data_IF_670353106477
#
_entry.id   IF_670353106477
#
_cell.length_a   1.000
_cell.length_b   1.000
_cell.length_c   1.000
_cell.angle_alpha   90.00
_cell.angle_beta   90.00
_cell.angle_gamma   90.00
#
_symmetry.space_group_name_H-M   'P 1'
#
loop_
_entity.id
_entity.type
_entity.pdbx_description
1 polymer ?
#
# COMPACT_ATOMS: atom_id res chain seq x y z
N UNK A 1 28.54 41.49 -10.71
CA UNK A 1 29.15 40.07 -9.92
C UNK A 1 29.37 39.77 -8.90
N UNK A 2 29.78 40.93 -7.92
CA UNK A 2 29.96 41.18 -6.27
C UNK A 2 28.70 40.64 -6.14
N UNK A 3 27.55 40.99 -6.14
CA UNK A 3 26.08 40.99 -5.34
C UNK A 3 26.54 39.26 -5.45
N UNK A 4 26.34 38.68 -6.89
CA UNK A 4 26.31 37.37 -7.02
C UNK A 4 27.25 36.49 -5.82
N UNK A 5 28.54 36.77 -5.69
CA UNK A 5 29.10 36.06 -5.09
C UNK A 5 28.75 36.01 -3.44
N UNK A 6 28.56 37.14 -2.94
CA UNK A 6 27.72 37.44 -1.79
C UNK A 6 26.61 36.31 -1.35
N UNK A 7 26.04 36.38 -2.84
CA UNK A 7 24.45 35.35 -2.46
C UNK A 7 25.13 33.72 -2.05
N UNK A 8 25.88 33.88 -2.98
CA UNK A 8 26.52 31.98 -3.11
C UNK A 8 27.78 31.83 -1.46
N UNK A 9 28.32 32.92 -1.34
CA UNK A 9 29.04 32.56 0.33
C UNK A 9 28.23 32.93 1.34
N UNK A 10 26.85 33.38 1.23
CA UNK A 10 25.60 33.51 2.63
C UNK A 10 25.22 31.36 2.24
N UNK A 11 25.09 31.45 0.89
CA UNK A 11 24.56 29.66 1.19
C UNK A 11 25.45 28.44 1.80
N UNK A 12 26.79 29.06 1.61
CA UNK A 12 27.87 28.02 2.14
C UNK A 12 27.77 28.33 3.70
N UNK A 13 27.22 29.20 4.22
CA UNK A 13 27.42 29.78 5.40
C UNK A 13 26.27 28.75 6.50
N UNK A 14 25.00 28.29 5.45
CA UNK A 14 24.32 27.21 6.42
C UNK A 14 25.25 26.42 7.20
N UNK A 15 25.37 26.55 8.14
CA UNK A 15 26.22 25.59 9.13
C UNK A 15 25.12 24.30 9.42
N UNK A 16 25.81 23.65 8.58
CA UNK A 16 24.91 21.72 9.32
C UNK A 16 24.79 21.87 10.63
N UNK A 17 24.00 21.98 10.50
CA UNK A 17 23.53 21.59 12.18
C UNK A 17 23.52 19.90 12.60
N UNK A 18 24.15 19.59 13.19
CA UNK A 18 24.74 18.12 13.29
C UNK A 18 23.45 17.66 14.19
N UNK A 19 22.76 16.42 14.15
CA UNK A 19 21.25 16.44 15.01
C UNK A 19 21.55 15.91 16.19
N UNK A 20 21.01 16.29 17.08
CA UNK A 20 21.64 15.64 18.19
C UNK A 20 20.84 14.53 18.87
N UNK A 21 19.81 14.05 18.28
CA UNK A 21 18.88 13.41 18.21
C UNK A 21 18.13 12.00 17.39
N UNK A 22 17.65 11.27 17.32
CA UNK A 22 17.27 10.84 16.42
C UNK A 22 15.76 11.44 15.70
N UNK A 23 15.35 12.34 16.80
CA UNK A 23 13.95 12.86 16.52
C UNK A 23 14.40 14.05 15.96
N UNK A 24 16.06 14.67 15.83
CA UNK A 24 15.94 15.63 14.73
C UNK A 24 16.20 15.32 13.39
N UNK A 25 16.90 14.10 13.01
CA UNK A 25 16.18 14.02 11.50
C UNK A 25 14.91 13.32 11.16
N UNK A 26 14.35 12.63 12.25
CA UNK A 26 13.21 12.30 11.50
C UNK A 26 11.99 13.32 11.57
N UNK A 27 11.59 13.85 9.97
CA UNK A 27 10.59 14.71 9.76
C UNK A 27 9.30 14.68 10.72
N UNK A 28 8.88 13.39 10.95
CA UNK A 28 7.69 12.84 11.41
C UNK A 28 7.56 13.71 13.02
N UNK A 29 5.99 15.01 12.94
CA UNK A 29 6.40 15.52 14.65
C UNK A 29 4.91 14.32 15.04
N UNK A 30 4.14 13.90 14.75
CA UNK A 30 2.86 13.20 15.09
C UNK A 30 2.34 11.87 14.38
N UNK A 31 2.38 10.79 15.05
CA UNK A 31 1.15 9.87 14.49
C UNK A 31 0.41 9.87 15.16
N UNK A 32 -0.77 9.83 14.25
CA UNK A 32 -2.38 10.09 14.39
C UNK A 32 -3.38 8.17 14.66
N UNK A 33 -4.10 8.20 15.67
CA UNK A 33 -4.47 7.07 15.75
C UNK A 33 -5.37 6.55 14.55
N UNK A 34 -5.73 7.14 13.43
CA UNK A 34 -6.39 7.05 12.08
C UNK A 34 -5.50 6.91 11.34
N UNK A 35 -3.90 6.69 11.67
CA UNK A 35 -2.68 6.38 10.74
C UNK A 35 -2.32 7.73 9.95
N UNK A 36 -2.92 8.63 10.20
CA UNK A 36 -2.20 10.21 9.88
C UNK A 36 -0.96 10.64 10.12
N UNK A 37 0.13 10.81 9.35
CA UNK A 37 1.16 11.19 9.72
C UNK A 37 1.54 12.93 9.15
N UNK A 38 2.23 13.17 10.87
CA UNK A 38 2.24 14.96 10.20
C UNK A 38 3.82 15.40 10.53
N UNK A 39 3.78 16.13 9.13
CA UNK A 39 5.46 16.72 9.12
C UNK A 39 4.98 17.74 8.99
N UNK A 40 5.03 18.76 9.66
CA UNK A 40 4.94 20.16 10.22
C UNK A 40 3.49 20.81 10.12
N UNK A 41 3.29 20.99 8.27
CA UNK A 41 1.92 21.48 7.80
C UNK A 41 1.58 20.10 7.00
N UNK A 42 2.51 19.40 6.59
CA UNK A 42 2.22 18.62 5.60
C UNK A 42 1.72 17.44 6.43
N UNK A 43 0.38 16.86 5.94
CA UNK A 43 -0.19 15.51 6.54
C UNK A 43 -0.04 14.58 5.83
N UNK A 44 -0.15 13.25 5.73
CA UNK A 44 0.28 12.32 4.89
C UNK A 44 -0.74 10.71 5.46
N UNK A 45 -1.13 10.06 4.59
CA UNK A 45 -2.46 9.00 5.02
C UNK A 45 -2.01 7.92 3.70
N UNK A 46 -1.13 6.56 4.38
CA UNK A 46 -0.93 5.49 3.51
C UNK A 46 -1.84 3.98 3.50
N UNK A 47 -2.30 3.61 2.36
CA UNK A 47 -3.41 2.68 2.08
C UNK A 47 -3.09 1.57 1.64
N UNK A 48 -3.22 0.65 2.06
CA UNK A 48 -2.61 -0.47 1.08
C UNK A 48 -4.07 -1.17 -0.05
N UNK A 49 -3.27 -1.05 -0.95
CA UNK A 49 -4.88 -1.63 -2.17
C UNK A 49 -4.21 -3.16 -2.57
N UNK A 50 -5.68 -3.84 -2.96
CA UNK A 50 -5.25 -4.73 -3.69
C UNK A 50 -5.21 -4.80 -5.35
N UNK A 51 -4.81 -5.99 -6.00
CA UNK A 51 -4.71 -5.89 -7.74
C UNK A 51 -5.97 -6.04 -7.72
N UNK A 52 -5.92 -5.47 -9.11
CA UNK A 52 -6.97 -5.80 -10.12
C UNK A 52 -6.28 -6.61 -10.98
N UNK A 53 -7.24 -7.91 -11.21
CA UNK A 53 -6.54 -8.82 -12.27
C UNK A 53 -7.06 -8.41 -14.00
N UNK A 54 -6.08 -7.28 -14.53
CA UNK A 54 -6.42 -6.46 -15.65
C UNK A 54 -6.54 -7.51 -16.73
N UNK A 55 -5.43 -8.42 -16.60
CA UNK A 55 -5.16 -9.52 -17.97
C UNK A 55 -6.71 -10.21 -18.38
N UNK A 56 -7.03 -10.66 -17.52
CA UNK A 56 -8.36 -10.94 -17.50
C UNK A 56 -9.56 -10.79 -17.63
N UNK A 57 -9.64 -9.30 -16.73
CA UNK A 57 -10.93 -8.46 -17.39
C UNK A 57 -11.40 -8.56 -19.12
N UNK A 58 -12.64 -8.00 -18.98
CA UNK A 58 -14.06 -7.77 -19.94
C UNK A 58 -12.86 -6.79 -20.27
N UNK A 59 -13.76 -6.03 -22.03
CA UNK A 59 -13.40 -4.73 -22.03
C UNK A 59 -14.32 -3.81 -21.41
N UNK A 60 -15.37 -4.03 -21.39
CA UNK A 60 -16.02 -3.51 -20.18
C UNK A 60 -15.46 -2.71 -18.69
N UNK A 61 -15.21 -4.29 -18.23
CA UNK A 61 -14.46 -4.14 -16.78
C UNK A 61 -13.25 -3.10 -17.22
N UNK A 62 -12.08 -3.26 -18.52
CA UNK A 62 -10.84 -2.67 -18.22
C UNK A 62 -11.45 -1.14 -18.73
N UNK A 63 -12.30 -1.12 -19.51
CA UNK A 63 -12.80 0.44 -19.31
C UNK A 63 -13.15 1.13 -17.83
N UNK A 64 -13.79 0.77 -17.21
CA UNK A 64 -14.40 0.90 -15.86
C UNK A 64 -13.21 1.11 -14.48
N UNK A 65 -12.40 0.24 -14.99
CA UNK A 65 -11.22 0.39 -13.96
C UNK A 65 -10.42 1.39 -14.36
N UNK A 66 -10.53 2.05 -15.56
CA UNK A 66 -9.49 2.98 -16.32
C UNK A 66 -10.47 4.74 -15.59
N UNK A 67 -11.52 4.50 -15.87
CA UNK A 67 -12.55 5.36 -15.69
C UNK A 67 -12.44 5.89 -13.93
N UNK A 68 -12.23 4.83 -13.43
CA UNK A 68 -12.56 4.58 -11.73
C UNK A 68 -10.57 5.23 -11.38
N UNK A 69 -10.05 4.63 -12.20
CA UNK A 69 -8.45 5.52 -11.82
C UNK A 69 -8.09 6.87 -12.23
N UNK A 70 -8.80 7.23 -13.26
CA UNK A 70 -9.25 9.05 -13.71
C UNK A 70 -9.75 9.59 -12.62
N UNK A 71 -10.95 8.81 -12.77
CA UNK A 71 -11.82 9.85 -11.13
C UNK A 71 -10.64 9.59 -9.69
N UNK A 72 -10.22 8.99 -9.25
CA UNK A 72 -9.30 8.79 -8.20
C UNK A 72 -8.06 10.20 -8.25
N UNK A 73 -7.58 10.07 -9.82
CA UNK A 73 -6.65 11.37 -9.99
C UNK A 73 -7.41 12.92 -9.90
N UNK A 74 -8.73 12.78 -10.39
CA UNK A 74 -9.29 14.13 -10.45
C UNK A 74 -10.05 14.51 -9.35
N UNK A 75 -9.90 14.17 -8.40
CA UNK A 75 -10.38 14.01 -6.84
C UNK A 75 -9.17 14.56 -5.85
N UNK A 76 -8.24 14.51 -6.45
CA UNK A 76 -7.28 15.30 -5.80
C UNK A 76 -6.53 16.86 -5.70
N UNK A 77 -7.15 17.38 -4.40
CA UNK A 77 -6.88 18.83 -4.76
C UNK A 77 -5.48 19.30 -5.21
N UNK A 78 -5.16 20.33 -5.84
CA UNK A 78 -4.07 20.75 -6.33
C UNK A 78 -3.09 21.56 -5.08
N UNK A 79 -1.87 20.95 -5.27
CA UNK A 79 -0.62 21.23 -4.12
C UNK A 79 -0.97 19.54 -3.32
N UNK A 80 -1.64 18.54 -3.59
CA UNK A 80 -1.66 17.22 -3.20
C UNK A 80 -0.93 16.11 -4.06
N UNK A 81 0.05 15.41 -3.00
CA UNK A 81 1.02 14.28 -3.94
C UNK A 81 0.55 13.31 -3.19
N UNK A 82 0.29 12.29 -4.73
CA UNK A 82 0.40 10.91 -4.47
C UNK A 82 1.61 10.49 -5.17
N UNK A 83 1.89 9.17 -3.77
CA UNK A 83 2.86 8.32 -4.27
C UNK A 83 2.16 6.55 -4.27
N UNK A 84 2.45 5.57 -5.59
CA UNK A 84 2.28 4.46 -5.44
C UNK A 84 3.37 3.90 -4.90
N UNK A 85 3.45 3.25 -4.36
CA UNK A 85 4.53 1.77 -3.91
C UNK A 85 4.29 0.81 -3.81
N UNK A 86 5.03 0.01 -4.92
CA UNK A 86 5.04 -1.38 -4.91
C UNK A 86 6.30 -2.11 -4.10
N UNK A 87 5.88 -2.69 -3.10
CA UNK A 87 6.76 -3.80 -2.62
C UNK A 87 6.74 -5.02 -2.34
N UNK A 88 7.92 -5.54 -3.25
CA UNK A 88 7.92 -6.90 -3.40
C UNK A 88 8.53 -7.93 -2.19
N UNK A 89 7.77 -8.52 -1.20
CA UNK A 89 8.26 -9.42 -0.33
C UNK A 89 8.66 -10.69 -0.89
N UNK A 90 9.67 -11.51 0.35
CA UNK A 90 9.68 -12.91 -0.42
C UNK A 90 8.23 -13.23 0.54
N UNK A 91 7.64 -13.88 0.53
CA UNK A 91 6.70 -15.17 1.36
C UNK A 91 7.97 -15.79 2.15
N UNK A 92 7.21 -15.11 3.47
CA UNK A 92 7.20 -16.01 5.14
C UNK A 92 7.27 -17.60 4.29
N UNK A 93 8.16 -18.28 4.83
CA UNK A 93 7.72 -20.11 4.32
C UNK A 93 6.78 -20.32 5.58
N UNK A 94 7.01 -20.06 7.02
CA UNK A 94 6.60 -20.37 8.31
C UNK A 94 5.26 -19.94 7.81
N UNK A 95 4.68 -18.43 7.83
CA UNK A 95 3.35 -17.69 7.71
C UNK A 95 2.51 -19.10 6.43
N UNK A 96 3.45 -19.33 5.14
CA UNK A 96 2.53 -20.01 4.45
C UNK A 96 2.30 -21.46 4.67
N UNK A 97 3.37 -22.13 5.52
CA UNK A 97 3.20 -23.39 5.85
C UNK A 97 1.94 -23.67 6.65
N UNK A 98 1.69 -22.29 7.97
CA UNK A 98 0.50 -22.29 9.00
C UNK A 98 -0.81 -22.05 8.20
N UNK A 99 -0.67 -21.46 6.67
CA UNK A 99 -1.87 -20.57 6.59
C UNK A 99 -2.40 -21.42 5.47
N UNK A 100 -1.28 -22.27 4.44
CA UNK A 100 -2.05 -22.57 3.06
C UNK A 100 -1.67 -24.58 3.37
N UNK A 101 -1.11 -24.82 4.31
CA UNK A 101 -0.28 -26.37 4.77
C UNK A 101 -1.94 -26.94 5.12
N UNK A 102 -2.49 -27.75 4.22
CA UNK A 102 -3.71 -28.82 5.13
C UNK A 102 -2.83 -29.81 6.18
N UNK A 103 -3.43 -29.87 7.31
CA UNK A 103 -3.12 -30.63 8.69
C UNK A 103 -3.66 -31.86 8.45
N UNK A 104 -2.53 -32.83 9.19
CA UNK A 104 -2.98 -34.02 8.79
C UNK A 104 -4.37 -34.32 9.98
N UNK A 105 -5.31 -34.86 9.70
CA UNK A 105 -6.29 -35.40 10.74
C UNK A 105 -6.30 -36.78 11.06
N UNK A 106 -5.38 -37.59 10.63
CA UNK A 106 -5.36 -38.91 11.26
C UNK A 106 -6.64 -40.07 10.44
N UNK A 107 -6.92 -39.79 9.05
CA UNK A 107 -7.75 -40.33 8.37
C UNK A 107 -6.79 -41.01 7.46
N UNK A 108 -8.07 -41.64 6.74
CA UNK A 108 -7.44 -42.61 5.42
C UNK A 108 -6.90 -41.64 3.91
N UNK A 109 -7.49 -39.69 4.15
CA UNK A 109 -7.19 -39.34 3.24
C UNK A 109 -5.53 -38.45 3.66
N UNK A 110 -4.98 -38.68 5.05
CA UNK A 110 -3.66 -38.06 4.97
C UNK A 110 -2.20 -38.06 3.88
N UNK A 111 -2.28 -39.36 3.55
CA UNK A 111 -1.68 -39.48 2.21
C UNK A 111 -1.60 -38.40 1.27
N UNK A 112 -3.02 -38.42 1.01
CA UNK A 112 -3.47 -37.51 -0.41
C UNK A 112 -3.07 -35.98 0.27
N UNK A 113 -3.42 -35.84 1.37
CA UNK A 113 -2.67 -34.47 1.75
C UNK A 113 -1.40 -34.00 1.72
N UNK A 114 -0.71 -35.02 2.12
CA UNK A 114 0.61 -35.03 2.43
C UNK A 114 1.79 -34.77 0.92
N UNK A 115 0.60 -35.28 -0.03
CA UNK A 115 0.92 -35.20 -1.97
C UNK A 115 1.15 -34.16 -1.95
N UNK A 116 -0.25 -33.46 -1.53
CA UNK A 116 -0.52 -32.38 -2.02
C UNK A 116 0.14 -30.97 -1.66
N UNK A 117 0.40 -31.10 -0.27
CA UNK A 117 1.70 -30.22 0.34
C UNK A 117 2.60 -30.43 -0.16
N UNK A 118 3.19 -31.78 -0.51
CA UNK A 118 4.69 -31.65 -1.12
C UNK A 118 5.06 -30.77 -2.31
N UNK A 119 3.51 -31.09 -3.30
CA UNK A 119 3.50 -30.07 -4.85
C UNK A 119 3.55 -28.64 -3.89
N UNK A 120 3.11 -28.40 -3.08
CA UNK A 120 2.70 -26.77 -2.58
C UNK A 120 3.82 -26.42 -2.47
N UNK A 121 4.60 -27.27 -1.79
CA UNK A 121 5.86 -26.15 -0.89
C UNK A 121 7.33 -26.43 -2.05
N UNK A 122 7.23 -27.21 -2.97
CA UNK A 122 7.82 -27.44 -4.19
C UNK A 122 7.91 -25.90 -5.04
N UNK A 123 6.48 -26.02 -5.48
CA UNK A 123 6.02 -25.02 -5.97
C UNK A 123 6.37 -23.36 -5.87
N UNK A 124 6.89 -23.50 -3.96
CA UNK A 124 6.90 -21.89 -3.40
C UNK A 124 8.80 -22.38 -3.38
N UNK A 125 9.16 -23.07 -3.07
CA UNK A 125 10.72 -23.42 -3.17
C UNK A 125 11.06 -22.58 -4.59
N UNK A 126 10.00 -22.92 -5.26
CA UNK A 126 10.58 -22.51 -6.75
C UNK A 126 11.12 -21.05 -6.93
N UNK A 127 12.23 -20.35 -6.74
CA UNK A 127 13.03 -18.84 -6.61
C UNK A 127 11.34 -17.74 -7.53
N UNK A 128 10.92 -18.25 -8.32
CA UNK A 128 9.95 -17.40 -9.18
C UNK A 128 8.32 -17.25 -8.27
N UNK A 129 8.30 -17.77 -7.69
CA UNK A 129 6.76 -17.66 -6.73
C UNK A 129 6.45 -17.56 -5.79
N UNK A 130 8.17 -16.98 -5.18
CA UNK A 130 8.15 -16.98 -3.65
C UNK A 130 8.00 -15.28 -3.41
N UNK A 131 7.59 -14.63 -4.67
CA UNK A 131 7.31 -13.34 -3.86
C UNK A 131 6.06 -12.64 -4.59
N UNK A 132 5.03 -12.29 -3.17
CA UNK A 132 4.21 -11.41 -2.92
C UNK A 132 4.37 -9.97 -3.46
N UNK A 133 3.91 -9.48 -4.10
CA UNK A 133 3.67 -7.86 -3.79
C UNK A 133 2.65 -7.04 -3.12
N UNK A 134 3.24 -6.24 -2.71
CA UNK A 134 2.03 -5.48 -1.55
C UNK A 134 2.13 -3.78 -2.46
N UNK A 135 0.96 -3.62 -2.53
CA UNK A 135 0.83 -2.13 -3.18
C UNK A 135 0.45 -0.86 -2.02
N UNK A 136 0.76 -0.03 -2.20
CA UNK A 136 0.29 1.03 -1.34
C UNK A 136 0.16 2.03 -1.68
N UNK A 137 -0.58 3.25 -1.86
CA UNK A 137 -0.82 4.25 -2.26
C UNK A 137 -0.70 5.15 -0.68
N UNK A 138 -0.07 6.31 -1.27
CA UNK A 138 0.61 7.44 -0.53
C UNK A 138 0.00 8.52 -0.42
N UNK A 139 -0.99 9.46 0.39
CA UNK A 139 -1.13 10.64 -0.19
C UNK A 139 -1.05 11.31 0.78
N UNK A 140 -0.80 12.90 0.23
CA UNK A 140 0.21 14.01 1.36
C UNK A 140 -0.44 15.42 0.64
N UNK A 141 -0.64 16.12 1.52
CA UNK A 141 -1.42 17.36 1.54
C UNK A 141 -0.98 18.47 2.77
N UNK A 142 -0.80 19.68 2.37
CA UNK A 142 -0.77 20.49 2.58
C UNK A 142 -1.95 21.05 3.55
N UNK A 143 -2.68 21.29 5.32
CA UNK A 143 -3.31 21.87 5.86
C UNK A 143 -3.36 21.95 6.77
N UNK A 144 -3.95 23.15 7.01
CA UNK A 144 -3.93 23.89 8.44
C UNK A 144 -4.16 23.16 9.70
N UNK A 145 -4.98 22.29 9.68
CA UNK A 145 -4.49 21.54 11.03
C UNK A 145 -4.93 20.26 11.07
N UNK A 146 -5.03 19.29 11.69
CA UNK A 146 -5.32 17.71 11.59
C UNK A 146 -7.02 17.47 11.12
N UNK A 147 -7.80 18.64 11.44
CA UNK A 147 -9.49 18.21 11.09
C UNK A 147 -9.45 18.59 9.80
N UNK A 148 -8.86 19.40 9.46
CA UNK A 148 -9.26 19.38 7.50
C UNK A 148 -8.07 18.88 7.12
N UNK A 149 -7.42 17.78 7.24
CA UNK A 149 -6.52 16.79 7.25
C UNK A 149 -7.23 15.53 6.81
N UNK A 150 -8.11 15.61 7.92
CA UNK A 150 -9.05 13.96 8.28
C UNK A 150 -9.93 14.15 7.11
N UNK A 151 -10.71 15.58 7.07
CA UNK A 151 -11.84 16.09 6.32
C UNK A 151 -11.30 15.37 4.71
N UNK A 152 -10.56 16.05 4.64
CA UNK A 152 -9.81 15.13 2.78
C UNK A 152 -9.41 14.09 2.77
N UNK A 153 -8.77 13.18 3.55
CA UNK A 153 -8.53 11.93 3.22
C UNK A 153 -9.50 11.19 3.35
N UNK A 154 -10.84 11.14 4.16
CA UNK A 154 -11.47 10.64 3.95
C UNK A 154 -12.80 10.67 2.90
N UNK A 155 -13.08 12.08 2.41
CA UNK A 155 -13.69 12.57 1.13
C UNK A 155 -12.73 11.49 -0.01
N UNK A 156 -11.84 11.55 0.68
CA UNK A 156 -10.99 10.65 -0.91
C UNK A 156 -10.76 9.64 -0.58
N UNK A 157 -10.76 8.84 0.94
CA UNK A 157 -10.72 7.74 0.96
C UNK A 157 -12.49 6.97 0.51
N UNK A 158 -13.30 7.56 1.06
CA UNK A 158 -14.30 6.84 1.15
C UNK A 158 -15.01 7.07 -0.17
N UNK A 159 -15.07 7.81 -1.04
CA UNK A 159 -15.15 7.99 -2.43
C UNK A 159 -15.25 6.62 -3.46
N UNK A 160 -13.78 6.15 -2.69
CA UNK A 160 -12.98 4.85 -3.37
C UNK A 160 -12.71 3.66 -2.97
N UNK A 161 -13.13 3.32 -1.39
CA UNK A 161 -12.74 2.27 -0.62
C UNK A 161 -14.25 1.28 -0.82
N UNK A 162 -15.31 1.97 -1.64
CA UNK A 162 -16.71 0.86 -1.56
C UNK A 162 -16.51 0.56 -3.67
N UNK A 163 -15.56 1.69 -4.06
CA UNK A 163 -15.20 0.57 -5.63
C UNK A 163 -14.09 -0.18 -5.86
N UNK A 164 -12.75 0.10 -4.57
CA UNK A 164 -11.77 -1.02 -5.80
C UNK A 164 -11.71 -2.06 -4.92
N UNK A 165 -13.05 -2.03 -3.19
CA UNK A 165 -13.05 -3.62 -2.82
C UNK A 165 -14.70 -3.92 -3.80
N UNK A 166 -15.59 -3.63 -4.23
CA UNK A 166 -16.88 -4.12 -4.44
C UNK A 166 -16.26 -5.48 -5.99
N UNK A 167 -14.69 -5.42 -6.40
CA UNK A 167 -15.00 -6.19 -7.73
C UNK A 167 -14.34 -7.50 -6.44
N UNK A 168 -14.28 -7.52 -5.78
CA UNK A 168 -13.97 -8.89 -4.39
C UNK A 168 -15.14 -9.72 -3.87
N UNK A 169 -16.12 -9.09 -3.77
CA UNK A 169 -17.70 -9.60 -3.39
C UNK A 169 -18.41 -10.61 -3.99
N UNK A 170 -17.71 -11.01 -5.36
CA UNK A 170 -18.48 -11.92 -5.90
C UNK A 170 -17.69 -13.24 -6.25
N UNK A 171 -17.08 -13.34 -6.04
CA UNK A 171 -15.81 -15.44 -5.98
C UNK A 171 -15.96 -15.45 -4.83
N UNK A 172 -16.69 -15.89 -4.24
CA UNK A 172 -16.20 -17.08 -3.17
C UNK A 172 -18.19 -17.62 -2.35
N UNK A 173 -19.40 -17.96 -3.06
CA UNK A 173 -19.95 -18.88 -2.83
C UNK A 173 -19.90 -20.68 -3.81
N UNK A 174 -19.09 -20.83 -3.02
CA UNK A 174 -19.35 -22.33 -3.65
C UNK A 174 -21.02 -22.98 -3.21
N UNK A 175 -21.69 -23.78 -4.11
CA UNK A 175 -22.92 -24.17 -3.25
C UNK A 175 -23.02 -24.82 -2.91
N UNK A 176 -22.95 -25.23 -1.03
CA UNK A 176 -23.53 -26.11 -0.44
C UNK A 176 -24.30 -27.12 -0.82
N UNK A 177 -23.78 -28.22 -1.70
CA UNK A 177 -24.64 -29.23 -1.91
C UNK A 177 -24.95 -30.00 -0.94
N UNK A 178 -26.11 -30.31 -0.95
CA UNK A 178 -26.76 -31.47 0.40
C UNK A 178 -26.29 -32.80 0.07
#
# INVERSE_FOLDING_TARGET
MIKTLQTTLKQDKERFKVPRSVQDIIPIRRLWPDGIFQFGSKYSKTMRFSDINYAIASKEDKTAMFLSYSELLNALDTGSTTKITINNKRINRHNFEQEILIPPQGDFLDGGRAEYNAILLDKVTDSSNSVVQERYITLSAHKKNIEEARTFFDRTIDRKSTRLNSSHSSVSRMPSSA
#
